data_IF_622642977527
#
_entry.id   IF_622642977527
#
_cell.length_a   1.000
_cell.length_b   1.000
_cell.length_c   1.000
_cell.angle_alpha   90.00
_cell.angle_beta   90.00
_cell.angle_gamma   90.00
#
_symmetry.space_group_name_H-M   'P 1'
#
loop_
_entity.id
_entity.type
_entity.pdbx_description
1 polymer ?
#
# COMPACT_ATOMS: atom_id res chain seq x y z
N UNK A 1 -28.89 -2.41 16.09
CA UNK A 1 -27.98 -1.91 15.61
C UNK A 1 -27.39 -2.57 14.25
N UNK A 2 -27.10 -2.08 13.39
CA UNK A 2 -26.71 -2.98 12.22
C UNK A 2 -25.13 -2.50 12.41
N UNK A 3 -24.46 -3.89 12.75
CA UNK A 3 -22.94 -3.57 12.65
C UNK A 3 -22.36 -3.63 11.39
N UNK A 4 -22.06 -2.42 11.21
CA UNK A 4 -21.61 -1.99 9.45
C UNK A 4 -19.83 -2.68 10.07
N UNK A 5 -19.63 -3.50 9.07
CA UNK A 5 -18.43 -3.92 8.39
C UNK A 5 -17.70 -3.68 7.10
N UNK A 6 -16.09 -3.32 6.80
CA UNK A 6 -15.70 -3.22 6.09
C UNK A 6 -14.04 -4.13 5.26
N UNK A 7 -13.98 -4.39 4.73
CA UNK A 7 -12.77 -5.35 3.98
C UNK A 7 -11.86 -4.45 3.19
N UNK A 8 -10.81 -4.28 3.53
CA UNK A 8 -9.43 -3.55 3.05
C UNK A 8 -9.57 -4.01 1.42
N UNK A 9 -9.70 -4.94 0.79
CA UNK A 9 -9.31 -5.97 0.00
C UNK A 9 -10.24 -5.60 -1.16
N UNK A 10 -11.61 -5.40 -0.37
CA UNK A 10 -12.97 -4.77 -1.63
C UNK A 10 -12.16 -3.16 -2.03
N UNK A 11 -12.04 -2.79 -1.00
CA UNK A 11 -11.53 -1.38 -1.46
C UNK A 11 -10.36 -1.21 -2.42
N UNK A 12 -9.56 -2.33 -2.73
CA UNK A 12 -8.25 -2.34 -3.37
C UNK A 12 -8.54 -2.94 -4.50
N UNK A 13 -9.86 -3.84 -4.64
CA UNK A 13 -9.87 -4.04 -5.85
C UNK A 13 -11.03 -3.00 -6.57
N UNK A 14 -11.72 -2.10 -5.84
CA UNK A 14 -12.32 -1.08 -6.48
C UNK A 14 -11.37 -0.29 -7.25
N UNK A 15 -10.36 0.14 -6.26
CA UNK A 15 -9.12 1.27 -6.54
C UNK A 15 -8.79 0.35 -7.63
N UNK A 16 -8.30 -0.77 -7.73
CA UNK A 16 -7.23 -1.13 -9.03
C UNK A 16 -8.03 -0.82 -10.19
N UNK A 17 -9.40 -0.90 -10.37
CA UNK A 17 -9.89 -0.57 -11.59
C UNK A 17 -10.18 0.97 -12.08
N UNK A 18 -10.03 1.49 -10.71
CA UNK A 18 -10.18 2.71 -11.22
C UNK A 18 -9.32 3.60 -10.56
N UNK A 19 -7.95 3.92 -10.42
CA UNK A 19 -7.26 4.29 -9.47
C UNK A 19 -7.05 5.95 -9.71
N UNK A 20 -7.09 6.44 -10.04
CA UNK A 20 -6.81 7.96 -10.63
C UNK A 20 -8.58 9.11 -9.90
N UNK A 21 -9.28 7.86 -9.71
CA UNK A 21 -10.51 8.39 -9.49
C UNK A 21 -10.66 8.60 -8.16
N UNK A 22 -9.98 7.28 -7.44
CA UNK A 22 -9.90 7.40 -5.82
C UNK A 22 -8.39 8.04 -5.29
N UNK A 23 -7.58 8.15 -6.16
CA UNK A 23 -6.23 8.91 -5.35
C UNK A 23 -5.72 9.78 -6.52
N UNK A 24 -6.10 10.42 -7.66
CA UNK A 24 -5.76 11.70 -8.11
C UNK A 24 -4.89 11.04 -8.74
N UNK A 25 -3.54 11.73 -8.64
CA UNK A 25 -2.07 11.44 -9.25
C UNK A 25 -1.92 10.16 -8.95
N UNK A 26 -1.48 9.26 -9.25
CA UNK A 26 -1.23 7.76 -9.31
C UNK A 26 0.23 7.60 -8.90
N UNK A 27 0.22 7.86 -7.82
CA UNK A 27 1.56 7.04 -6.82
C UNK A 27 1.24 6.27 -5.58
N UNK A 28 1.55 5.20 -4.92
CA UNK A 28 1.50 5.10 -3.45
C UNK A 28 1.62 5.83 -2.10
N UNK A 29 2.01 7.29 -1.74
CA UNK A 29 1.83 8.21 -1.13
C UNK A 29 0.42 8.44 -0.61
N UNK A 30 0.21 9.28 -2.05
CA UNK A 30 -1.39 9.08 -2.47
C UNK A 30 -2.06 7.61 -2.06
N UNK A 31 -1.85 6.47 -2.32
CA UNK A 31 -2.64 5.41 -1.88
C UNK A 31 -3.12 5.23 -0.52
N UNK A 32 -1.52 5.09 0.08
CA UNK A 32 -1.44 5.11 1.22
C UNK A 32 -2.58 6.10 2.22
N UNK A 33 -2.82 7.41 2.06
CA UNK A 33 -3.32 8.43 2.56
C UNK A 33 -4.52 8.40 2.23
N UNK A 34 -4.75 7.56 1.48
CA UNK A 34 -6.46 7.20 0.94
C UNK A 34 -6.90 6.15 1.98
N UNK A 35 -6.14 5.09 1.86
CA UNK A 35 -6.41 4.20 3.02
C UNK A 35 -6.65 4.37 4.44
N UNK A 36 -5.43 5.40 4.65
CA UNK A 36 -5.65 5.75 6.05
C UNK A 36 -6.53 6.46 6.58
N UNK A 37 -7.21 7.08 5.56
CA UNK A 37 -8.59 8.64 5.88
C UNK A 37 -9.36 7.61 6.01
N UNK A 38 -9.85 6.63 4.87
CA UNK A 38 -11.02 5.21 4.69
C UNK A 38 -10.92 4.61 6.33
N UNK A 39 -9.51 4.23 6.63
CA UNK A 39 -10.13 3.44 8.10
C UNK A 39 -10.37 4.71 9.06
N UNK A 40 -9.93 5.70 9.03
CA UNK A 40 -10.84 6.78 10.56
C UNK A 40 -12.05 6.63 9.77
N UNK A 41 -12.29 6.93 8.99
CA UNK A 41 -13.88 7.08 8.40
C UNK A 41 -14.48 5.80 9.33
N UNK A 42 -14.13 4.49 8.58
CA UNK A 42 -14.71 3.12 9.18
C UNK A 42 -14.58 3.45 10.81
N UNK A 43 -13.59 3.64 11.22
CA UNK A 43 -13.87 3.57 12.45
C UNK A 43 -14.76 4.63 13.68
N UNK A 44 -14.66 5.98 12.84
CA UNK A 44 -15.56 6.60 12.97
C UNK A 44 -17.17 6.29 13.51
N UNK A 45 -17.42 5.50 12.64
CA UNK A 45 -18.73 5.16 12.53
C UNK A 45 -18.51 3.74 13.57
N UNK A 46 -17.63 2.97 13.71
CA UNK A 46 -17.91 2.12 14.60
C UNK A 46 -17.29 0.36 14.17
N UNK A 47 -17.77 0.91 12.32
CA UNK A 47 -17.31 -0.40 12.02
C UNK A 47 -16.09 -1.53 12.08
N UNK A 48 -16.56 -2.48 11.93
CA UNK A 48 -15.58 -3.44 12.08
C UNK A 48 -15.19 -3.96 10.81
N UNK A 49 -13.69 -3.78 11.17
CA UNK A 49 -12.68 -4.51 10.16
C UNK A 49 -12.57 -6.38 10.09
N UNK A 50 -13.02 -6.51 8.62
CA UNK A 50 -12.97 -7.93 8.49
C UNK A 50 -11.83 -8.34 7.36
N UNK A 51 -10.91 -7.60 7.69
CA UNK A 51 -9.65 -7.90 6.55
C UNK A 51 -9.12 -9.16 6.98
N UNK A 52 -9.13 -9.91 6.08
CA UNK A 52 -8.38 -11.09 6.41
C UNK A 52 -7.68 -11.68 5.40
N UNK A 53 -6.24 -11.71 5.16
CA UNK A 53 -5.00 -11.46 6.37
C UNK A 53 -5.34 -10.15 6.88
N UNK A 54 -4.96 -9.86 8.09
CA UNK A 54 -4.61 -8.41 9.09
C UNK A 54 -4.04 -7.80 7.76
N UNK A 55 -3.85 -6.84 7.21
CA UNK A 55 -3.48 -5.63 6.33
C UNK A 55 -2.12 -4.72 7.10
N UNK A 56 -2.46 -4.56 8.72
CA UNK A 56 -1.36 -4.15 9.88
C UNK A 56 0.22 -4.97 9.29
N UNK A 57 0.14 -6.33 8.88
CA UNK A 57 1.41 -7.08 8.82
C UNK A 57 1.80 -6.97 7.39
N UNK A 58 1.07 -6.14 6.15
CA UNK A 58 1.60 -6.28 4.62
C UNK A 58 3.00 -5.61 4.69
N UNK A 59 3.50 -4.96 5.38
CA UNK A 59 4.44 -4.01 5.50
C UNK A 59 5.51 -4.90 5.59
N UNK A 60 5.82 -5.95 6.88
CA UNK A 60 6.35 -6.54 7.17
C UNK A 60 6.69 -7.63 5.69
N UNK A 61 5.76 -8.39 5.46
CA UNK A 61 5.60 -9.31 4.55
C UNK A 61 6.66 -9.00 3.26
N UNK A 62 6.06 -7.69 3.25
CA UNK A 62 6.62 -6.87 2.09
C UNK A 62 8.12 -6.78 1.89
N UNK A 63 8.28 -6.22 3.20
CA UNK A 63 10.15 -6.04 3.81
C UNK A 63 10.82 -7.92 3.50
N UNK A 64 10.09 -8.75 3.75
CA UNK A 64 10.79 -10.21 3.73
C UNK A 64 10.65 -10.27 2.40
N UNK A 65 9.83 -10.47 1.80
CA UNK A 65 9.73 -10.92 0.52
C UNK A 65 10.85 -9.67 -0.58
N UNK A 66 10.85 -8.81 -0.55
CA UNK A 66 12.31 -8.28 -1.34
C UNK A 66 13.60 -8.56 -0.36
N UNK A 67 13.59 -8.71 0.68
CA UNK A 67 14.94 -8.85 1.76
C UNK A 67 15.43 -7.28 2.28
N UNK A 68 14.20 -6.13 2.56
CA UNK A 68 14.80 -4.76 3.42
C UNK A 68 14.83 -5.61 4.93
N UNK A 69 16.04 -4.74 5.21
CA UNK A 69 16.86 -5.01 7.10
C UNK A 69 15.13 -4.40 7.70
N UNK A 70 14.55 -3.85 7.05
CA UNK A 70 13.90 -3.43 8.23
C UNK A 70 12.32 -3.11 7.91
N UNK A 71 11.14 -3.11 7.92
CA UNK A 71 10.00 -2.64 7.23
C UNK A 71 9.21 -1.25 7.67
N UNK A 72 10.12 -0.31 8.47
CA UNK A 72 9.99 1.19 9.54
C UNK A 72 9.42 2.06 8.04
N UNK A 73 10.27 1.49 7.14
CA UNK A 73 10.08 2.59 6.21
C UNK A 73 8.20 2.63 5.30
N UNK A 74 8.00 1.45 5.81
CA UNK A 74 6.71 1.41 5.33
C UNK A 74 6.47 0.84 4.09
N UNK A 75 5.43 0.32 3.57
CA UNK A 75 4.82 -1.03 1.96
C UNK A 75 5.41 0.19 1.05
N UNK A 76 4.74 1.23 1.21
CA UNK A 76 4.71 2.44 0.00
C UNK A 76 6.04 2.64 -0.37
N UNK A 77 6.85 2.98 0.47
CA UNK A 77 7.91 3.20 0.30
C UNK A 77 9.15 2.01 -0.35
N UNK A 78 9.40 0.89 0.38
CA UNK A 78 9.94 -0.16 -0.05
C UNK A 78 9.17 -0.37 -1.69
N UNK A 79 8.13 -0.25 -1.69
CA UNK A 79 7.46 -1.12 -3.37
C UNK A 79 7.82 0.18 -4.22
N UNK A 80 8.22 1.28 -4.08
CA UNK A 80 8.72 2.70 -4.90
C UNK A 80 9.97 2.33 -4.82
N UNK A 81 10.85 1.88 -3.90
CA UNK A 81 12.11 1.69 -4.28
C UNK A 81 12.76 0.66 -4.69
N UNK A 82 11.86 -0.84 -5.20
CA UNK A 82 11.76 -1.63 -5.76
C UNK A 82 11.65 -1.09 -7.19
N UNK A 83 10.52 -0.53 -7.28
CA UNK A 83 10.60 -0.09 -9.22
C UNK A 83 11.31 1.35 -9.46
N UNK A 84 12.59 1.71 -8.15
CA UNK A 84 13.40 2.51 -9.11
C UNK A 84 15.09 2.06 -8.96
N UNK A 85 14.91 0.20 -8.79
CA UNK A 85 15.88 -0.47 -8.71
C UNK A 85 17.21 -0.10 -7.88
N UNK A 86 16.08 0.91 -6.21
CA UNK A 86 17.56 0.81 -5.27
C UNK A 86 18.09 -0.37 -4.99
N UNK A 87 19.18 -0.23 -4.06
CA UNK A 87 19.86 -1.18 -2.98
C UNK A 87 18.76 -1.37 -1.53
N UNK A 88 18.29 -2.76 -1.19
CA UNK A 88 17.59 -3.05 0.17
C UNK A 88 18.39 -2.69 1.22
N UNK A 89 19.27 -1.95 1.24
CA UNK A 89 20.24 -1.43 2.81
C UNK A 89 20.16 0.16 2.00
N UNK A 90 20.47 0.89 3.08
CA UNK A 90 21.54 2.22 2.42
C UNK A 90 20.78 3.40 2.15
N UNK A 91 19.65 2.97 1.94
CA UNK A 91 18.39 4.31 1.06
C UNK A 91 18.41 5.07 2.11
N UNK A 92 18.21 5.93 1.56
CA UNK A 92 17.89 7.56 2.18
C UNK A 92 16.70 7.92 2.13
N UNK A 93 15.80 7.44 2.80
CA UNK A 93 14.22 7.92 2.72
C UNK A 93 13.49 8.98 2.58
N UNK A 94 14.50 10.07 3.39
CA UNK A 94 14.12 11.22 3.15
C UNK A 94 13.81 12.09 1.26
N UNK A 95 15.09 11.56 0.40
CA UNK A 95 14.67 11.87 -0.73
C UNK A 95 15.12 10.93 -1.69
N UNK A 96 14.94 9.77 -1.24
CA UNK A 96 14.99 8.50 -2.24
C UNK A 96 13.92 8.88 -3.80
N UNK A 97 12.72 9.36 -3.10
CA UNK A 97 11.86 9.26 -4.14
C UNK A 97 11.97 10.29 -5.43
N UNK A 98 13.13 11.54 -5.20
CA UNK A 98 12.86 12.03 -5.92
C UNK A 98 13.59 12.72 -7.40
N UNK A 99 13.53 11.22 -7.56
CA UNK A 99 14.14 10.73 -9.11
C UNK A 99 13.60 9.89 -9.63
N UNK A 100 12.51 9.81 -8.93
CA UNK A 100 11.00 8.64 -9.61
C UNK A 100 10.15 9.44 -10.50
N UNK A 101 10.69 8.70 -11.34
CA UNK A 101 9.72 8.76 -12.71
C UNK A 101 8.27 8.56 -12.56
N UNK A 102 7.25 9.29 -13.51
CA UNK A 102 5.90 8.81 -13.47
C UNK A 102 5.83 7.51 -13.49
N UNK A 103 6.49 6.86 -14.46
CA UNK A 103 6.19 5.59 -14.94
C UNK A 103 6.60 4.70 -13.84
N UNK A 104 7.24 5.05 -13.03
CA UNK A 104 8.20 3.97 -11.84
C UNK A 104 6.77 4.31 -10.75
N UNK A 105 6.09 5.36 -10.67
CA UNK A 105 5.52 5.71 -10.26
C UNK A 105 4.02 4.74 -9.89
N UNK A 106 3.94 4.54 -11.60
CA UNK A 106 2.69 3.74 -11.95
C UNK A 106 2.86 2.33 -12.05
N UNK A 107 3.88 1.95 -12.26
CA UNK A 107 4.42 0.67 -11.92
C UNK A 107 4.57 0.10 -11.07
N UNK A 108 4.82 1.32 -10.01
CA UNK A 108 4.78 1.07 -8.33
C UNK A 108 3.15 0.50 -8.09
N UNK A 109 2.07 0.93 -8.28
CA UNK A 109 1.00 1.13 -7.74
C UNK A 109 0.53 -0.30 -8.40
N UNK A 110 0.59 -1.06 -9.87
CA UNK A 110 0.52 -2.07 -10.15
C UNK A 110 1.65 -3.57 -9.50
N UNK A 111 2.48 -2.72 -9.23
CA UNK A 111 2.82 -3.92 -7.89
C UNK A 111 2.26 -4.06 -6.73
N UNK A 112 1.65 -3.47 -6.37
CA UNK A 112 0.91 -2.98 -5.11
C UNK A 112 -0.14 -4.03 -4.85
N UNK A 113 -0.72 -3.77 -5.72
CA UNK A 113 -2.08 -4.56 -6.43
C UNK A 113 -1.80 -6.22 -6.64
N UNK A 114 -0.73 -6.53 -7.02
CA UNK A 114 -0.21 -8.18 -7.41
C UNK A 114 0.29 -8.15 -5.82
N UNK A 115 0.79 -7.77 -5.52
CA UNK A 115 1.66 -8.01 -4.07
C UNK A 115 0.70 -7.94 -2.77
N UNK A 116 -0.63 -7.21 -3.24
CA UNK A 116 -2.13 -7.97 -1.83
C UNK A 116 -2.32 -8.99 -2.78
N UNK A 117 -2.81 -9.21 -3.91
CA UNK A 117 -2.90 -10.78 -3.61
C UNK A 117 -2.28 -11.89 -3.80
N UNK A 118 -0.64 -11.65 -3.86
CA UNK A 118 -0.04 -12.53 -3.35
C UNK A 118 0.24 -12.66 -1.86
N UNK A 119 -0.17 -11.73 -0.94
CA UNK A 119 -0.33 -11.36 1.05
C UNK A 119 -1.45 -12.22 1.16
N UNK A 120 -2.76 -12.29 0.70
CA UNK A 120 -3.73 -12.83 0.75
C UNK A 120 -3.90 -14.23 0.57
N UNK A 121 -2.80 -14.92 -0.18
CA UNK A 121 -2.81 -16.08 -0.42
C UNK A 121 -1.56 -16.58 0.28
N UNK A 122 -0.56 -15.96 0.51
CA UNK A 122 0.74 -16.00 1.74
C UNK A 122 0.80 -17.40 2.87
#
# INVERSE_FOLDING_TARGET
MVDMEYNLYDIFEKISVRTGMYIGEQNLSNLRSYIGGYEIAMYSVKAQNNTAPDFSDFHNWVAKKYGFYESTAGWHNMILAVEMGLPVKGINWESYSKEASEAQHKQSLVRFFRLVQEFRNA
#
